data_IF_751254379409
#
_entry.id   IF_751254379409
#
_cell.length_a   1.000
_cell.length_b   1.000
_cell.length_c   1.000
_cell.angle_alpha   90.00
_cell.angle_beta   90.00
_cell.angle_gamma   90.00
#
_symmetry.space_group_name_H-M   'P 1'
#
loop_
_entity.id
_entity.type
_entity.pdbx_description
1 polymer ?
#
# COMPACT_ATOMS: atom_id res chain seq x y z
N UNK A 1 -26.68 -17.70 10.56
CA UNK A 1 -25.69 -17.35 9.46
C UNK A 1 -26.00 -15.70 8.84
N UNK A 2 -25.29 -14.97 9.25
CA UNK A 2 -25.26 -13.07 9.06
C UNK A 2 -24.57 -13.64 7.56
N UNK A 3 -25.23 -13.52 6.58
CA UNK A 3 -24.30 -13.13 5.44
C UNK A 3 -24.04 -12.01 5.20
N UNK A 4 -22.32 -11.32 5.49
CA UNK A 4 -22.26 -9.45 5.48
C UNK A 4 -22.44 -9.68 3.90
N UNK A 5 -23.51 -8.86 3.66
CA UNK A 5 -23.71 -8.06 2.88
C UNK A 5 -22.50 -6.90 2.26
N UNK A 6 -21.77 -7.43 1.79
CA UNK A 6 -20.78 -6.13 0.98
C UNK A 6 -21.32 -5.17 0.18
N UNK A 7 -20.95 -3.97 0.74
CA UNK A 7 -21.79 -2.34 0.45
C UNK A 7 -21.44 -2.52 -1.37
N UNK A 8 -22.11 -1.85 -1.94
CA UNK A 8 -21.96 -1.57 -3.67
C UNK A 8 -20.85 -1.20 -3.92
N UNK A 9 -20.20 -0.11 -3.04
CA UNK A 9 -19.10 0.68 -3.16
C UNK A 9 -17.69 -0.47 -2.67
N UNK A 10 -17.93 -1.51 -2.18
CA UNK A 10 -16.85 -2.40 -1.82
C UNK A 10 -16.60 -3.17 -2.88
N UNK A 11 -17.96 -3.92 -3.84
CA UNK A 11 -17.89 -4.35 -4.86
C UNK A 11 -17.39 -3.73 -6.16
N UNK A 12 -17.16 -2.14 -6.31
CA UNK A 12 -16.78 -1.20 -7.49
C UNK A 12 -15.25 -1.40 -6.92
N UNK A 13 -14.60 -1.23 -6.12
CA UNK A 13 -13.85 -1.22 -5.56
C UNK A 13 -12.96 -2.59 -6.04
N UNK A 14 -13.40 -3.49 -5.45
CA UNK A 14 -12.65 -4.80 -5.66
C UNK A 14 -12.74 -5.19 -7.14
N UNK A 15 -13.86 -5.08 -8.20
CA UNK A 15 -13.88 -4.88 -9.18
C UNK A 15 -12.83 -3.88 -9.78
N UNK A 16 -12.57 -2.57 -9.23
CA UNK A 16 -11.20 -1.81 -10.30
C UNK A 16 -9.86 -2.38 -9.57
N UNK A 17 -9.91 -3.11 -8.68
CA UNK A 17 -8.67 -3.65 -8.14
C UNK A 17 -8.42 -5.11 -9.56
N UNK A 18 -9.74 -5.77 -9.38
CA UNK A 18 -9.22 -7.09 -9.91
C UNK A 18 -8.98 -6.66 -11.48
N UNK A 19 -9.59 -5.63 -12.05
CA UNK A 19 -9.27 -5.71 -13.50
C UNK A 19 -7.74 -4.83 -13.45
N UNK A 20 -7.44 -4.63 -12.51
CA UNK A 20 -5.67 -3.83 -12.56
C UNK A 20 -4.93 -4.82 -12.12
N UNK A 21 -5.25 -5.89 -11.02
CA UNK A 21 -3.84 -6.34 -10.43
C UNK A 21 -4.03 -8.04 -11.29
N UNK A 22 -4.41 -8.77 -12.12
CA UNK A 22 -4.96 -9.81 -12.63
C UNK A 22 -3.61 -10.55 -13.36
N UNK A 23 -2.34 -10.37 -12.51
CA UNK A 23 -0.95 -10.83 -13.48
C UNK A 23 -1.59 -12.05 -12.49
N UNK A 24 -2.21 -13.12 -12.77
CA UNK A 24 -2.10 -15.02 -12.57
C UNK A 24 -0.86 -15.08 -13.39
N UNK A 25 -0.09 -15.62 -12.64
CA UNK A 25 1.22 -16.68 -12.94
C UNK A 25 0.80 -17.84 -12.79
N UNK A 26 0.27 -18.43 -13.94
CA UNK A 26 0.61 -19.96 -14.35
C UNK A 26 1.79 -20.44 -14.45
N UNK A 27 2.82 -19.71 -13.95
CA UNK A 27 4.16 -20.57 -14.24
C UNK A 27 4.80 -19.69 -13.01
N UNK A 28 5.66 -21.03 -12.38
CA UNK A 28 6.67 -20.33 -10.79
C UNK A 28 7.81 -19.17 -11.87
N UNK A 29 8.33 -19.49 -12.88
CA UNK A 29 9.15 -18.91 -13.25
C UNK A 29 8.59 -17.43 -13.88
N UNK A 30 7.83 -17.30 -14.24
CA UNK A 30 6.92 -15.70 -14.40
C UNK A 30 6.54 -15.49 -13.18
N UNK A 31 6.17 -15.41 -12.40
CA UNK A 31 6.22 -15.27 -10.66
C UNK A 31 7.65 -14.87 -10.14
N UNK A 32 8.67 -15.54 -10.18
CA UNK A 32 9.60 -15.13 -9.91
C UNK A 32 10.58 -14.05 -10.64
N UNK A 33 10.41 -13.60 -12.36
CA UNK A 33 11.12 -13.08 -12.88
C UNK A 33 9.97 -11.65 -12.45
N UNK A 34 8.96 -11.04 -11.92
CA UNK A 34 8.22 -10.48 -11.73
C UNK A 34 8.35 -9.74 -10.90
N UNK A 35 8.42 -10.56 -9.88
CA UNK A 35 9.16 -10.40 -8.38
C UNK A 35 10.51 -9.59 -8.30
N UNK A 36 11.08 -10.57 -8.70
CA UNK A 36 12.37 -10.04 -9.34
C UNK A 36 12.83 -8.51 -9.83
N UNK A 37 11.93 -8.56 -10.78
CA UNK A 37 11.84 -7.06 -11.47
C UNK A 37 11.02 -6.12 -10.21
N UNK A 38 9.79 -6.55 -9.98
CA UNK A 38 9.97 -5.31 -8.95
C UNK A 38 10.48 -5.04 -7.89
N UNK A 39 11.25 -6.15 -6.61
CA UNK A 39 12.39 -5.68 -6.11
C UNK A 39 13.45 -4.45 -6.59
N UNK A 40 13.83 -4.97 -8.22
CA UNK A 40 14.80 -3.58 -8.64
C UNK A 40 14.18 -2.19 -9.07
N UNK A 41 12.74 -2.38 -8.73
CA UNK A 41 12.06 -1.12 -9.00
C UNK A 41 11.75 -0.67 -7.60
N UNK A 42 11.46 -1.26 -6.56
CA UNK A 42 11.80 -0.83 -5.28
C UNK A 42 13.08 -0.14 -4.51
N UNK A 43 13.81 -0.79 -5.40
CA UNK A 43 15.16 0.05 -4.93
C UNK A 43 15.58 1.25 -5.21
N UNK A 44 14.33 2.24 -5.79
CA UNK A 44 14.58 3.70 -5.91
C UNK A 44 13.37 4.09 -4.61
N UNK A 45 13.71 4.99 -4.36
CA UNK A 45 12.78 6.07 -3.51
C UNK A 45 11.57 6.07 -3.93
N UNK A 46 10.48 5.78 -3.06
CA UNK A 46 9.35 6.08 -3.34
C UNK A 46 9.10 7.16 -3.51
N UNK A 47 7.75 7.48 -4.24
CA UNK A 47 7.66 8.80 -5.02
C UNK A 47 6.29 9.23 -4.44
N UNK A 48 6.11 10.21 -3.73
CA UNK A 48 4.80 10.42 -3.75
C UNK A 48 3.90 11.05 -4.42
N UNK A 49 2.64 10.87 -4.90
CA UNK A 49 1.65 10.78 -6.00
C UNK A 49 1.62 12.46 -5.85
N UNK A 50 1.73 12.93 -7.34
CA UNK A 50 1.54 14.45 -7.19
C UNK A 50 -0.57 14.64 -7.56
N UNK A 51 -0.67 14.78 -6.50
CA UNK A 51 -2.19 15.37 -6.15
C UNK A 51 -2.64 15.97 -4.54
N UNK A 52 -4.01 16.71 -4.89
CA UNK A 52 -4.35 17.16 -3.70
C UNK A 52 -4.40 16.50 -2.66
N UNK A 53 -3.99 16.48 -1.20
CA UNK A 53 -4.25 15.59 -0.06
C UNK A 53 -5.26 16.76 0.75
N UNK A 54 -5.67 16.19 1.54
CA UNK A 54 -6.71 16.56 2.49
C UNK A 54 -5.55 16.80 3.89
N UNK A 55 -4.68 15.86 4.11
CA UNK A 55 -3.73 16.20 5.23
C UNK A 55 -2.36 16.34 4.75
N UNK A 56 -1.62 16.59 5.71
CA UNK A 56 -0.32 16.72 5.37
C UNK A 56 0.79 15.43 4.85
N UNK A 57 0.63 15.24 3.67
CA UNK A 57 1.67 13.83 3.66
C UNK A 57 3.16 13.85 3.51
N UNK A 58 3.96 13.33 4.08
CA UNK A 58 5.51 13.34 4.16
C UNK A 58 5.77 11.30 3.67
N UNK A 59 7.03 11.42 3.06
CA UNK A 59 7.27 10.39 3.35
C UNK A 59 9.33 10.65 4.34
N UNK A 60 9.08 9.86 5.46
CA UNK A 60 10.09 9.63 6.39
C UNK A 60 10.40 8.43 6.39
N UNK A 61 11.95 8.57 6.29
CA UNK A 61 12.80 7.27 6.50
C UNK A 61 12.73 6.79 8.34
N UNK A 62 12.04 5.85 8.25
CA UNK A 62 11.83 5.47 9.94
C UNK A 62 12.46 3.54 10.01
N UNK A 63 12.35 3.07 11.19
CA UNK A 63 13.00 1.89 11.27
C UNK A 63 13.75 0.85 10.04
N UNK A 64 14.58 1.64 9.47
CA UNK A 64 15.11 1.43 8.17
C UNK A 64 14.18 1.10 7.00
N UNK A 65 12.77 1.86 6.91
CA UNK A 65 12.05 1.78 5.62
C UNK A 65 11.56 3.08 5.52
N UNK A 66 10.92 3.48 4.68
CA UNK A 66 10.64 4.66 3.86
C UNK A 66 8.65 3.87 4.46
N UNK A 67 8.00 5.15 5.33
CA UNK A 67 6.92 5.33 5.81
C UNK A 67 6.48 6.25 5.18
N UNK A 68 5.42 6.17 4.92
CA UNK A 68 4.42 7.50 4.19
C UNK A 68 3.57 7.79 5.47
N UNK A 69 3.57 9.10 5.64
CA UNK A 69 2.65 9.18 6.43
C UNK A 69 1.88 10.69 6.46
N UNK A 70 0.39 11.02 6.88
CA UNK A 70 -0.50 11.48 6.96
C UNK A 70 -0.69 12.20 7.87
N UNK A 71 -0.74 13.40 8.06
CA UNK A 71 -1.16 14.03 9.07
C UNK A 71 0.33 13.95 10.81
N UNK A 72 0.51 15.09 11.20
CA UNK A 72 1.42 15.24 12.20
C UNK A 72 0.82 13.77 13.50
N UNK A 73 1.89 13.23 14.00
CA UNK A 73 1.22 12.91 15.33
C UNK A 73 0.99 13.89 16.44
N UNK A 74 1.60 14.91 16.51
CA UNK A 74 1.26 15.78 17.85
C UNK A 74 -0.26 16.41 17.32
N UNK A 75 -0.36 16.31 15.84
CA UNK A 75 -1.81 16.94 15.99
C UNK A 75 -2.90 16.21 15.80
N UNK A 76 -2.64 14.65 15.93
CA UNK A 76 -3.86 13.93 15.44
C UNK A 76 -3.99 12.93 17.39
N UNK A 77 -5.05 12.99 17.67
CA UNK A 77 -5.64 11.87 18.76
C UNK A 77 -5.69 10.70 18.80
N UNK A 78 -5.31 9.77 17.55
CA UNK A 78 -4.64 8.78 17.54
C UNK A 78 -3.82 8.41 16.24
N UNK A 79 -3.37 7.21 16.82
CA UNK A 79 -1.82 6.91 15.83
C UNK A 79 -2.60 5.13 14.82
N UNK A 80 -2.28 5.10 13.49
CA UNK A 80 -3.18 4.03 12.43
C UNK A 80 -1.57 3.71 12.05
N UNK A 81 -1.26 2.44 12.32
CA UNK A 81 -0.51 1.65 11.56
C UNK A 81 -1.21 0.83 10.17
N UNK A 82 -1.23 1.24 8.98
CA UNK A 82 -1.83 0.93 7.94
C UNK A 82 -0.82 0.03 7.06
N UNK A 83 -1.44 -1.22 6.77
CA UNK A 83 -0.75 -2.55 6.06
C UNK A 83 -1.81 -2.58 4.75
N UNK A 84 -0.54 -2.10 3.47
CA UNK A 84 -2.02 -2.56 2.43
C UNK A 84 -2.00 -4.11 2.22
N UNK A 85 -2.90 -4.74 1.58
CA UNK A 85 -2.69 -6.16 1.46
C UNK A 85 -2.02 -6.15 -0.32
N UNK A 86 -2.31 -6.76 -0.57
CA UNK A 86 -1.97 -7.82 -2.12
C UNK A 86 -0.41 -8.60 -1.96
N UNK A 87 -0.20 -9.48 -0.60
CA UNK A 87 0.50 -10.53 -0.59
C UNK A 87 1.84 -9.93 -1.09
N UNK A 88 2.84 -8.98 -0.59
CA UNK A 88 3.94 -8.36 -1.55
C UNK A 88 3.77 -8.35 -3.00
N UNK A 89 2.45 -8.70 -3.38
CA UNK A 89 3.03 -8.84 -4.83
C UNK A 89 3.01 -7.21 -5.44
N UNK A 90 2.38 -6.80 -5.14
CA UNK A 90 2.71 -4.94 -5.65
C UNK A 90 2.94 -3.73 -4.94
N UNK A 91 3.58 -2.70 -4.69
CA UNK A 91 3.90 -1.91 -4.21
C UNK A 91 2.48 -0.71 -4.22
N UNK A 92 2.60 0.21 -3.48
CA UNK A 92 1.73 0.93 -2.83
C UNK A 92 0.81 1.58 -3.95
N UNK A 93 -0.13 0.98 -4.63
CA UNK A 93 -0.98 2.44 -5.11
C UNK A 93 -2.03 3.68 -4.70
N UNK A 94 -2.05 4.15 -5.63
CA UNK A 94 -3.08 5.60 -5.92
C UNK A 94 -4.18 5.53 -4.96
N UNK A 95 -4.37 4.45 -5.26
CA UNK A 95 -5.80 3.96 -4.04
C UNK A 95 -5.51 3.93 -2.60
N UNK A 96 -4.00 3.10 -2.54
CA UNK A 96 -3.94 2.87 -0.96
C UNK A 96 -4.05 4.41 -0.43
N UNK A 97 -3.09 5.32 -1.05
CA UNK A 97 -2.81 6.61 -0.63
C UNK A 97 -4.10 7.36 -0.02
N UNK A 98 -4.96 7.32 -1.33
CA UNK A 98 -6.17 7.87 -1.18
C UNK A 98 -6.73 7.79 -0.23
N UNK A 99 -7.06 6.31 0.16
CA UNK A 99 -7.41 5.55 1.07
C UNK A 99 -6.58 6.15 3.04
N UNK A 100 -5.44 5.96 2.85
CA UNK A 100 -4.63 6.59 4.00
C UNK A 100 -5.10 8.34 4.22
N UNK A 101 -4.92 8.90 3.34
CA UNK A 101 -5.12 10.67 3.44
C UNK A 101 -6.82 10.69 3.98
N UNK A 102 -7.95 9.70 3.44
CA UNK A 102 -9.01 9.82 3.77
C UNK A 102 -9.32 9.62 5.41
N UNK A 103 -8.46 8.50 5.90
CA UNK A 103 -8.78 8.01 7.14
C UNK A 103 -8.34 8.79 7.96
N UNK A 104 -7.08 9.84 7.73
CA UNK A 104 -6.15 10.25 8.90
C UNK A 104 -7.14 11.72 9.00
N UNK A 105 -7.79 12.29 7.56
CA UNK A 105 -8.68 13.10 8.04
C UNK A 105 -9.77 12.88 8.97
N UNK A 106 -10.56 11.79 8.70
CA UNK A 106 -11.92 11.08 9.18
C UNK A 106 -12.07 10.82 10.48
N UNK A 107 -10.68 9.94 11.13
CA UNK A 107 -10.79 9.56 12.58
C UNK A 107 -9.94 10.10 13.01
N UNK A 108 -9.25 11.59 12.21
CA UNK A 108 -8.46 12.33 13.27
C UNK A 108 -7.01 11.96 13.53
N UNK A 109 -6.40 11.23 13.00
CA UNK A 109 -5.17 10.07 13.39
C UNK A 109 -4.00 10.62 11.99
N UNK A 110 -3.03 9.98 13.40
CA UNK A 110 -2.04 9.83 12.46
C UNK A 110 -1.63 8.64 11.83
N UNK A 111 -1.57 8.68 10.25
CA UNK A 111 -1.72 7.44 9.36
C UNK A 111 -0.13 7.04 8.95
N UNK A 112 0.61 6.18 9.67
CA UNK A 112 1.81 5.42 9.05
C UNK A 112 1.60 4.53 7.85
N UNK A 113 1.81 4.32 7.11
CA UNK A 113 2.27 3.34 6.16
C UNK A 113 3.42 3.00 5.82
N UNK A 114 3.67 1.88 5.52
CA UNK A 114 4.94 1.15 4.91
C UNK A 114 4.85 1.35 3.90
N UNK A 115 6.37 1.49 3.16
CA UNK A 115 6.83 0.88 2.10
C UNK A 115 7.28 0.18 1.78
N UNK A 116 7.18 -0.80 2.04
CA UNK A 116 7.23 -1.90 1.99
C UNK A 116 8.04 -2.84 0.81
N UNK A 117 9.33 -3.23 0.77
CA UNK A 117 10.40 -3.63 -0.54
C UNK A 117 10.24 -5.06 0.02
N UNK A 118 10.41 -5.90 -1.12
CA UNK A 118 10.77 -7.67 -1.49
C UNK A 118 11.89 -7.65 -1.24
N UNK A 119 12.93 -7.84 0.09
CA UNK A 119 13.94 -8.33 0.19
C UNK A 119 14.51 -9.86 -0.86
N UNK A 120 15.61 -8.95 -1.37
CA UNK A 120 16.12 -10.07 -2.69
C UNK A 120 16.34 -11.73 -1.91
N UNK A 121 16.70 -11.51 -0.96
CA UNK A 121 17.08 -12.85 -0.23
C UNK A 121 15.69 -13.79 -0.04
N UNK A 122 14.55 -12.99 0.08
CA UNK A 122 13.29 -13.84 0.39
C UNK A 122 12.86 -14.57 -1.14
N UNK A 123 13.67 -13.98 -2.10
CA UNK A 123 13.30 -14.57 -3.75
C UNK A 123 14.49 -15.67 -3.83
N UNK A 124 15.05 -16.16 -3.08
CA UNK A 124 15.97 -17.31 -3.71
C UNK A 124 15.63 -18.68 -2.88
N UNK A 125 14.80 -18.68 -2.63
CA UNK A 125 14.25 -20.19 -1.79
C UNK A 125 13.43 -20.28 -3.11
N UNK A 126 14.28 -21.68 -3.58
CA UNK A 126 13.77 -22.67 -4.46
C UNK A 126 14.77 -23.63 -4.61
#
# INVERSE_FOLDING_TARGET
MMGDKMSKMSKIVEFALDKKNSEYFEDAEKAKEHLQKRSLEEDEPYKLPKRIYHSKAEIRDMFGCQMLTFKGAEEAESLVIYLHGEIYVNEIMNVHVAFCDKLAKKANACVYHNIARIPQHLLGWG
#
